data_IF_802809230380
#
_entry.id   IF_802809230380
#
_cell.length_a   1.000
_cell.length_b   1.000
_cell.length_c   1.000
_cell.angle_alpha   90.00
_cell.angle_beta   90.00
_cell.angle_gamma   90.00
#
_symmetry.space_group_name_H-M   'P 1'
#
loop_
_entity.id
_entity.type
_entity.pdbx_description
1 polymer ?
#
# COMPACT_ATOMS: atom_id res chain seq x y z
N UNK A 1 1.78 -20.81 -10.29
CA UNK A 1 1.58 -20.57 -10.26
C UNK A 1 1.36 -20.07 -10.30
N UNK A 2 1.02 -19.69 -10.55
CA UNK A 2 0.58 -19.95 -10.76
C UNK A 2 0.16 -19.27 -11.14
N UNK A 3 0.18 -19.43 -10.96
CA UNK A 3 -0.11 -18.46 -11.29
C UNK A 3 -0.70 -18.42 -11.44
N UNK A 4 -0.71 -18.77 -11.30
CA UNK A 4 -1.36 -18.20 -12.03
C UNK A 4 -1.75 -18.27 -12.27
N UNK A 5 -2.02 -19.20 -11.56
CA UNK A 5 -2.51 -18.61 -12.34
C UNK A 5 -2.61 -18.53 -12.90
N UNK A 6 -3.05 -18.58 -12.07
CA UNK A 6 -3.14 -18.23 -13.08
C UNK A 6 -4.02 -18.01 -13.60
N UNK A 7 -4.37 -18.54 -13.21
CA UNK A 7 -4.67 -18.57 -14.47
C UNK A 7 -4.10 -17.54 -15.20
N UNK A 8 -3.27 -18.03 -15.38
CA UNK A 8 -2.58 -17.29 -15.62
C UNK A 8 -3.15 -16.12 -16.27
N UNK A 9 -3.35 -16.26 -17.55
CA UNK A 9 -4.61 -15.21 -17.76
C UNK A 9 -5.34 -14.22 -17.45
N UNK A 10 -5.60 -15.15 -16.12
CA UNK A 10 -6.85 -14.31 -15.29
C UNK A 10 -6.54 -13.25 -14.69
N UNK A 11 -7.08 -12.10 -15.17
CA UNK A 11 -6.87 -10.59 -14.40
C UNK A 11 -7.47 -11.37 -12.62
N UNK A 12 -7.27 -10.37 -11.63
CA UNK A 12 -7.40 -10.61 -10.52
C UNK A 12 -9.24 -9.72 -10.71
N UNK A 13 -9.65 -10.67 -9.65
CA UNK A 13 -10.84 -10.09 -10.28
C UNK A 13 -11.46 -8.65 -9.53
N UNK A 14 -10.47 -8.10 -8.91
CA UNK A 14 -10.93 -6.46 -8.83
C UNK A 14 -10.41 -5.27 -9.82
N UNK A 15 -9.67 -6.13 -11.20
CA UNK A 15 -9.41 -5.58 -12.02
C UNK A 15 -10.45 -5.80 -12.70
N UNK A 16 -11.74 -6.87 -12.72
CA UNK A 16 -12.60 -7.38 -13.99
C UNK A 16 -13.69 -6.30 -13.40
N UNK A 17 -13.59 -5.97 -12.17
CA UNK A 17 -14.69 -5.52 -11.31
C UNK A 17 -15.58 -4.15 -11.66
N UNK A 18 -16.47 -3.62 -12.69
CA UNK A 18 -16.73 -2.22 -12.66
C UNK A 18 -17.70 -1.79 -11.65
N UNK A 19 -17.14 -0.81 -10.73
CA UNK A 19 -17.44 0.08 -10.00
C UNK A 19 -18.66 1.07 -9.77
N UNK A 20 -19.54 1.30 -9.25
CA UNK A 20 -20.79 1.97 -9.11
C UNK A 20 -20.09 3.17 -8.45
N UNK A 21 -20.51 4.02 -8.28
CA UNK A 21 -20.14 5.38 -8.07
C UNK A 21 -19.85 5.52 -6.04
N UNK A 22 -21.09 5.11 -5.37
CA UNK A 22 -20.23 4.66 -4.02
C UNK A 22 -19.09 3.73 -3.86
N UNK A 23 -19.36 3.02 -4.48
CA UNK A 23 -17.85 2.01 -4.34
C UNK A 23 -16.40 2.71 -5.18
N UNK A 24 -16.74 3.61 -6.12
CA UNK A 24 -15.35 4.51 -6.38
C UNK A 24 -15.31 5.39 -5.30
N UNK A 25 -16.50 6.46 -5.05
CA UNK A 25 -15.95 6.81 -3.21
C UNK A 25 -14.93 6.33 -2.08
N UNK A 26 -15.78 5.00 -1.97
CA UNK A 26 -15.11 4.17 -0.78
C UNK A 26 -13.94 3.85 -1.18
N UNK A 27 -13.44 3.29 -2.53
CA UNK A 27 -12.36 2.97 -2.71
C UNK A 27 -10.88 4.48 -2.88
N UNK A 28 -11.62 5.33 -3.29
CA UNK A 28 -11.14 6.95 -3.12
C UNK A 28 -10.58 7.01 -2.25
N UNK A 29 -11.70 7.02 -0.49
CA UNK A 29 -11.06 7.15 0.12
C UNK A 29 -9.77 6.19 0.99
N UNK A 30 -10.27 4.75 0.40
CA UNK A 30 -9.21 3.58 0.87
C UNK A 30 -7.85 4.57 0.18
N UNK A 31 -7.63 4.58 -0.91
CA UNK A 31 -6.30 5.01 -1.45
C UNK A 31 -5.68 5.89 -0.64
N UNK A 32 -6.29 7.09 -0.47
CA UNK A 32 -5.76 8.11 0.33
C UNK A 32 -5.41 8.05 1.78
N UNK A 33 -6.25 7.29 2.36
CA UNK A 33 -6.03 6.33 3.77
C UNK A 33 -4.78 6.13 4.01
N UNK A 34 -4.41 4.65 3.04
CA UNK A 34 -3.06 4.17 2.80
C UNK A 34 -1.72 4.57 2.08
N UNK A 35 -2.15 5.78 1.31
CA UNK A 35 -1.42 6.79 1.19
C UNK A 35 -0.60 7.78 2.21
N UNK A 36 -1.39 8.04 3.22
CA UNK A 36 -1.24 8.68 4.35
C UNK A 36 -0.67 7.45 5.63
N UNK A 37 -0.98 6.44 5.50
CA UNK A 37 -0.09 5.43 5.88
C UNK A 37 1.24 5.06 5.90
N UNK A 38 1.18 5.05 4.78
CA UNK A 38 2.45 5.04 3.80
C UNK A 38 3.66 6.23 3.96
N UNK A 39 3.44 7.78 4.27
CA UNK A 39 3.95 8.24 4.32
C UNK A 39 4.12 8.67 5.99
N UNK A 40 3.52 8.32 6.77
CA UNK A 40 3.79 8.63 8.33
C UNK A 40 4.90 6.92 8.53
N UNK A 41 4.46 6.14 7.66
CA UNK A 41 5.69 5.05 8.19
C UNK A 41 6.91 5.33 7.69
N UNK A 42 6.51 5.78 6.25
CA UNK A 42 7.82 6.14 5.95
C UNK A 42 9.24 7.82 6.48
N UNK A 43 8.28 8.16 6.73
CA UNK A 43 8.75 9.02 7.83
C UNK A 43 9.17 8.79 9.80
N UNK A 44 8.75 7.64 9.92
CA UNK A 44 8.87 6.78 10.97
C UNK A 44 10.32 6.48 10.47
N UNK A 45 10.12 5.61 9.39
CA UNK A 45 11.28 4.92 9.13
C UNK A 45 12.75 5.47 9.36
N UNK A 46 12.68 6.99 8.51
CA UNK A 46 13.28 7.79 8.80
C UNK A 46 14.21 8.41 10.38
N UNK A 47 13.31 8.72 11.01
CA UNK A 47 13.17 9.24 11.82
C UNK A 47 13.89 8.23 13.06
N UNK A 48 13.62 7.00 13.15
CA UNK A 48 14.65 5.91 13.13
C UNK A 48 15.42 5.18 12.76
N UNK A 49 16.02 6.02 11.52
CA UNK A 49 17.24 6.27 11.20
C UNK A 49 17.83 6.42 11.60
N UNK A 50 17.52 8.17 11.39
CA UNK A 50 18.14 9.06 12.38
C UNK A 50 18.69 8.69 13.48
N UNK A 51 17.75 8.17 14.36
CA UNK A 51 17.92 7.79 16.01
C UNK A 51 19.35 6.68 16.10
N UNK A 52 19.37 5.90 15.52
CA UNK A 52 20.31 4.68 14.72
C UNK A 52 21.81 5.76 14.70
N UNK A 53 21.56 6.36 13.97
CA UNK A 53 22.98 7.20 13.28
C UNK A 53 23.44 8.30 14.20
N UNK A 54 22.67 8.66 15.52
CA UNK A 54 23.07 10.01 16.62
C UNK A 54 23.22 8.80 17.63
N UNK A 55 23.21 7.20 17.93
CA UNK A 55 23.61 6.70 19.15
C UNK A 55 24.78 7.04 19.10
N UNK A 56 25.77 7.20 20.72
CA UNK A 56 26.53 7.24 20.60
C UNK A 56 27.21 5.59 20.45
N UNK A 57 29.06 5.31 20.28
CA UNK A 57 29.37 3.83 20.25
C UNK A 57 29.70 3.79 21.21
N UNK A 58 29.45 2.21 21.31
CA UNK A 58 29.80 2.09 22.49
C UNK A 58 31.05 0.65 22.58
#
# INVERSE_FOLDING_TARGET
MASSPVGANKKPALLNHKLNNTEITAVRQLVTGYRESAAFLLRSADELEHLLQIQPKL
#
